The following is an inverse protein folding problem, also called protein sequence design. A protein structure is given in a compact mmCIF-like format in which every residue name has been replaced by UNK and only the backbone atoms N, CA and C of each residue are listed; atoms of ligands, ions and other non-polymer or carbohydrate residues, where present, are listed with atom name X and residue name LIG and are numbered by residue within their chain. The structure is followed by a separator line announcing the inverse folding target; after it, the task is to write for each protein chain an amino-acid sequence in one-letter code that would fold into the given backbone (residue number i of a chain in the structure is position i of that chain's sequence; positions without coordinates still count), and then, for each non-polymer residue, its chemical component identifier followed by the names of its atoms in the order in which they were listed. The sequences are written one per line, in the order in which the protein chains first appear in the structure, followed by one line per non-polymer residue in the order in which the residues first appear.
data_IF_052501133813
#
_entry.id   IF_052501133813
#
_cell.length_a   1.000
_cell.length_b   1.000
_cell.length_c   1.000
_cell.angle_alpha   90.00
_cell.angle_beta   90.00
_cell.angle_gamma   90.00
#
_symmetry.space_group_name_H-M   'P 1'
#
loop_
_entity.id
_entity.type
_entity.pdbx_description
1 polymer ?
#
# COMPACT_ATOMS: atom_id res chain seq x y z
N UNK A 1 -28.14 13.86 32.32
CA UNK A 1 -28.44 13.03 30.99
C UNK A 1 -27.44 13.59 29.82
N UNK A 2 -27.50 14.53 29.40
CA UNK A 2 -26.77 14.95 28.39
C UNK A 2 -25.57 14.53 28.03
N UNK A 3 -24.81 15.42 29.19
CA UNK A 3 -23.52 14.58 29.36
C UNK A 3 -22.86 13.45 28.97
N UNK A 4 -23.96 12.46 29.37
CA UNK A 4 -23.54 10.67 29.24
C UNK A 4 -23.46 10.63 27.73
N UNK A 5 -24.49 11.30 27.16
CA UNK A 5 -24.68 10.96 25.75
C UNK A 5 -23.74 11.52 24.46
N UNK A 6 -23.38 12.91 25.01
CA UNK A 6 -22.19 13.47 24.39
C UNK A 6 -21.14 12.54 24.85
N UNK A 7 -19.87 12.20 26.01
CA UNK A 7 -19.11 10.97 26.27
C UNK A 7 -19.62 9.83 25.34
N UNK A 8 -20.55 9.28 24.87
CA UNK A 8 -20.97 8.07 24.18
C UNK A 8 -20.63 8.63 22.85
N UNK A 9 -21.42 9.54 22.26
CA UNK A 9 -21.08 10.04 20.90
C UNK A 9 -19.83 10.34 20.96
N UNK A 10 -18.83 11.14 21.52
CA UNK A 10 -17.10 11.35 21.30
C UNK A 10 -16.38 10.01 21.19
N UNK A 11 -16.90 8.85 22.47
CA UNK A 11 -16.07 7.69 22.18
C UNK A 11 -16.48 6.77 21.21
N UNK A 12 -18.09 6.97 20.80
CA UNK A 12 -17.89 6.34 18.77
C UNK A 12 -17.64 6.99 17.81
N UNK A 13 -17.18 8.26 18.01
CA UNK A 13 -16.22 8.80 16.73
C UNK A 13 -15.14 8.44 16.83
N UNK A 14 -14.49 8.54 18.04
CA UNK A 14 -13.40 7.84 18.28
C UNK A 14 -12.82 6.78 17.70
N UNK A 15 -13.49 5.50 18.50
CA UNK A 15 -13.79 4.62 17.58
C UNK A 15 -13.87 4.37 15.93
N UNK A 16 -14.37 5.31 15.54
CA UNK A 16 -15.13 5.25 13.93
C UNK A 16 -13.36 5.84 13.45
N UNK A 17 -12.93 6.27 13.65
CA UNK A 17 -11.78 7.01 13.56
C UNK A 17 -10.59 6.07 13.54
N UNK A 18 -10.26 5.18 14.79
CA UNK A 18 -9.95 4.52 14.94
C UNK A 18 -9.68 3.02 13.31
N UNK A 19 -11.27 2.73 12.78
CA UNK A 19 -11.43 2.30 12.25
C UNK A 19 -10.74 2.18 10.72
N UNK A 20 -11.31 3.48 10.52
CA UNK A 20 -10.71 4.50 9.16
C UNK A 20 -9.42 4.81 9.01
N UNK A 21 -8.91 4.53 10.25
CA UNK A 21 -7.39 4.64 9.91
C UNK A 21 -6.55 3.11 9.69
N UNK A 22 -7.53 2.10 9.96
CA UNK A 22 -6.97 0.67 10.03
C UNK A 22 -7.15 0.64 8.43
N UNK A 23 -8.64 0.54 8.14
CA UNK A 23 -8.78 0.58 7.04
C UNK A 23 -8.19 1.33 5.66
N UNK A 24 -7.40 2.21 5.74
CA UNK A 24 -7.24 3.12 5.08
C UNK A 24 -5.31 2.34 4.84
N UNK A 25 -4.94 2.39 6.15
CA UNK A 25 -3.31 1.11 6.21
C UNK A 25 -3.63 -0.56 5.22
N UNK A 26 -4.75 -1.06 5.17
CA UNK A 26 -5.00 -2.17 4.63
C UNK A 26 -5.45 -1.83 3.16
N UNK A 27 -5.91 -1.20 2.93
CA UNK A 27 -5.98 -0.27 1.30
C UNK A 27 -4.49 -0.08 1.10
N UNK A 28 -3.52 0.53 1.86
CA UNK A 28 -2.36 0.63 1.10
C UNK A 28 -1.70 -0.50 0.81
N UNK A 29 -1.89 -1.32 2.11
CA UNK A 29 -0.73 -3.05 1.34
C UNK A 29 -1.63 -3.43 0.22
N UNK A 30 -2.89 -3.39 0.27
CA UNK A 30 -3.14 -3.94 -0.99
C UNK A 30 -2.80 -2.95 -2.36
N UNK A 31 -2.92 -1.92 -2.21
CA UNK A 31 -2.08 -1.06 -3.51
C UNK A 31 -1.08 -1.07 -3.98
N UNK A 32 -0.03 -1.55 -2.77
CA UNK A 32 1.31 -2.27 -2.91
C UNK A 32 1.41 -3.64 -3.31
N UNK A 33 0.43 -4.23 -3.05
CA UNK A 33 0.95 -5.47 -3.65
C UNK A 33 0.33 -5.63 -4.64
N UNK A 34 -1.02 -4.63 -5.49
CA UNK A 34 -1.21 -4.14 -7.07
C UNK A 34 -0.39 -4.18 -7.82
N UNK A 35 0.28 -2.71 -7.13
CA UNK A 35 1.91 -2.12 -7.65
C UNK A 35 2.81 -3.72 -8.27
N UNK A 36 3.41 -4.58 -7.20
CA UNK A 36 4.08 -5.69 -7.58
C UNK A 36 3.45 -6.63 -8.45
N UNK A 37 2.10 -7.19 -8.58
CA UNK A 37 1.37 -7.90 -9.67
C UNK A 37 1.39 -7.25 -10.85
N UNK A 38 1.44 -5.90 -10.87
CA UNK A 38 1.50 -4.97 -12.31
C UNK A 38 2.60 -4.85 -13.29
N UNK A 39 3.66 -4.78 -12.08
CA UNK A 39 5.35 -4.83 -12.58
C UNK A 39 5.58 -6.25 -13.15
N UNK A 40 4.95 -7.25 -12.65
CA UNK A 40 5.09 -8.51 -12.77
C UNK A 40 4.45 -8.65 -14.07
N UNK A 41 3.39 -8.36 -14.22
CA UNK A 41 2.21 -8.79 -15.61
C UNK A 41 2.82 -7.54 -16.78
N UNK A 42 3.52 -6.88 -16.60
CA UNK A 42 4.58 -5.59 -17.30
C UNK A 42 6.46 -6.55 -17.59
N UNK A 43 6.35 -7.31 -16.87
CA UNK A 43 7.50 -8.26 -17.37
C UNK A 43 7.35 -9.36 -18.15
N UNK A 44 6.01 -9.30 -18.09
CA UNK A 44 5.93 -10.92 -18.22
C UNK A 44 6.24 -10.94 -19.92
N UNK A 45 7.56 -11.63 -20.14
CA UNK A 45 7.82 -11.56 -21.62
C UNK A 45 8.75 -11.48 -22.29
N UNK A 46 9.43 -10.21 -21.55
CA UNK A 46 10.56 -9.72 -21.72
C UNK A 46 11.62 -10.96 -21.49
N UNK A 47 12.51 -10.78 -22.08
CA UNK A 47 13.69 -11.45 -22.07
C UNK A 47 14.80 -10.77 -20.73
N UNK A 48 15.23 -11.92 -19.88
CA UNK A 48 15.99 -11.12 -18.77
C UNK A 48 17.17 -10.98 -19.48
N UNK A 49 17.65 -9.94 -18.79
CA UNK A 49 19.19 -9.08 -18.78
C UNK A 49 19.98 -10.00 -18.44
N UNK A 50 21.39 -10.63 -18.96
CA UNK A 50 22.58 -10.81 -18.65
C UNK A 50 23.34 -10.18 -17.79
N UNK A 51 23.91 -10.41 -16.89
CA UNK A 51 25.36 -9.69 -16.43
C UNK A 51 25.86 -8.68 -17.17
N UNK A 52 26.19 -8.80 -18.15
CA UNK A 52 26.51 -8.22 -19.43
C UNK A 52 25.93 -6.97 -19.69
N UNK A 53 24.53 -6.91 -20.16
CA UNK A 53 23.83 -6.34 -20.52
C UNK A 53 23.34 -5.37 -19.77
N UNK A 54 23.21 -5.87 -18.27
CA UNK A 54 23.27 -4.78 -17.14
C UNK A 54 24.10 -3.79 -17.29
N UNK A 55 25.65 -4.20 -17.11
CA UNK A 55 26.74 -3.23 -16.74
C UNK A 55 26.76 -2.36 -18.18
N UNK A 56 26.34 -2.58 -19.65
CA UNK A 56 26.49 -2.53 -20.84
C UNK A 56 25.13 -0.96 -20.43
N UNK A 57 24.12 -1.50 -19.80
CA UNK A 57 23.04 -0.40 -19.99
C UNK A 57 23.49 1.08 -18.58
N UNK A 58 23.82 0.16 -17.72
CA UNK A 58 24.18 1.04 -16.68
C UNK A 58 25.15 1.84 -16.41
N UNK A 59 25.97 1.35 -17.39
CA UNK A 59 27.79 2.13 -17.17
C UNK A 59 28.16 1.44 -16.31
N UNK A 60 28.35 0.27 -15.28
CA UNK A 60 28.95 -0.24 -14.44
C UNK A 60 30.00 -1.23 -14.88
N UNK A 61 31.04 -0.33 -14.78
CA UNK A 61 32.23 -1.75 -14.64
C UNK A 61 32.31 -2.79 -14.52
#
# INVERSE_FOLDING_TARGET
MTKTVEKTVVRSIHKKREQITALRAELEDLNDYLDLVEARVRDEGKPRLTHEEVKKRYGVK
#
